data_IF_006989888407
#
_entry.id   IF_006989888407
#
_cell.length_a   1.000
_cell.length_b   1.000
_cell.length_c   1.000
_cell.angle_alpha   90.00
_cell.angle_beta   90.00
_cell.angle_gamma   90.00
#
_symmetry.space_group_name_H-M   'P 1'
#
loop_
_entity.id
_entity.type
_entity.pdbx_description
1 polymer ?
#
# COMPACT_ATOMS: atom_id res chain seq x y z
N UNK A 1 1.50 -5.21 -19.83
CA UNK A 1 1.68 -4.40 -18.82
C UNK A 1 2.71 -3.89 -18.16
N UNK A 2 3.31 -2.79 -18.03
CA UNK A 2 4.21 -2.61 -17.01
C UNK A 2 3.80 -1.93 -16.00
N UNK A 3 4.57 -2.02 -14.51
CA UNK A 3 4.54 -1.55 -13.23
C UNK A 3 5.26 -0.20 -12.95
N UNK A 4 4.30 -0.06 -12.17
CA UNK A 4 4.43 1.60 -11.90
C UNK A 4 4.93 1.16 -10.29
N UNK A 5 6.12 1.30 -8.98
CA UNK A 5 5.89 0.95 -7.82
C UNK A 5 6.26 2.63 -6.66
N UNK A 6 6.00 1.77 -5.63
CA UNK A 6 6.46 3.03 -4.21
C UNK A 6 6.79 1.78 -3.53
N UNK A 7 7.65 2.11 -2.99
CA UNK A 7 8.80 1.06 -2.04
C UNK A 7 9.14 2.12 -0.98
N UNK A 8 9.00 1.60 -0.02
CA UNK A 8 9.37 1.86 1.35
C UNK A 8 8.95 2.78 2.32
N UNK A 9 6.91 2.95 1.66
CA UNK A 9 6.37 4.26 2.10
C UNK A 9 6.14 4.03 3.42
N UNK A 10 6.39 4.62 4.51
CA UNK A 10 6.07 4.61 6.02
C UNK A 10 4.71 5.25 6.15
N UNK A 11 4.10 4.55 6.68
CA UNK A 11 2.89 5.55 7.14
C UNK A 11 2.29 4.95 8.83
N UNK A 12 1.48 6.19 9.22
CA UNK A 12 1.12 5.64 10.42
C UNK A 12 -0.32 5.52 10.95
N UNK A 13 -0.73 3.94 11.47
CA UNK A 13 -1.75 3.74 11.86
C UNK A 13 -2.39 3.06 13.40
N UNK A 14 -3.13 2.47 13.83
CA UNK A 14 -3.80 1.80 15.06
C UNK A 14 -3.82 0.96 14.05
N UNK A 15 -2.97 -0.24 14.54
CA UNK A 15 -3.00 -1.35 14.28
C UNK A 15 -2.32 -2.50 15.40
N UNK A 16 -2.67 -3.78 15.86
CA UNK A 16 -2.81 -4.71 16.30
C UNK A 16 -4.02 -5.49 17.24
N UNK A 17 -4.02 -6.31 17.56
CA UNK A 17 -4.95 -7.10 18.73
C UNK A 17 -4.78 -6.76 19.98
N UNK A 18 -3.57 -6.71 20.16
CA UNK A 18 -3.42 -6.34 21.91
C UNK A 18 -4.29 -5.00 22.27
N UNK A 19 -4.57 -4.64 23.70
CA UNK A 19 -5.28 -3.74 24.07
C UNK A 19 -3.81 -2.49 23.90
N UNK A 20 -2.95 -2.85 24.50
CA UNK A 20 -2.25 -1.41 24.13
C UNK A 20 -1.96 -0.91 22.81
N UNK A 21 -1.90 -1.86 21.63
CA UNK A 21 -1.92 -1.44 20.46
C UNK A 21 -3.24 -0.57 19.84
N UNK A 22 -4.21 -0.54 20.49
CA UNK A 22 -5.35 0.47 20.13
C UNK A 22 -5.79 1.49 20.69
N UNK A 23 -4.62 1.37 21.09
CA UNK A 23 -4.69 3.38 21.66
C UNK A 23 -3.08 4.07 21.33
N UNK A 24 -2.56 3.24 20.70
CA UNK A 24 -1.63 3.90 19.94
C UNK A 24 -1.19 4.22 18.26
N UNK A 25 -0.83 4.98 17.74
CA UNK A 25 -0.26 4.91 16.48
C UNK A 25 1.01 4.12 16.16
N UNK A 26 0.96 3.49 14.82
CA UNK A 26 2.66 2.67 14.60
C UNK A 26 2.81 2.54 13.25
N UNK A 27 3.72 2.61 12.99
CA UNK A 27 4.43 2.76 11.77
C UNK A 27 4.45 1.26 10.93
N UNK A 28 3.41 1.42 9.46
CA UNK A 28 3.98 0.22 8.88
C UNK A 28 4.76 0.49 7.49
N UNK A 29 5.09 -0.03 6.82
CA UNK A 29 6.11 -0.05 5.52
C UNK A 29 5.39 -0.47 4.69
N UNK A 30 5.12 0.57 3.37
CA UNK A 30 4.19 0.07 2.18
C UNK A 30 4.88 -0.33 1.19
N UNK A 31 5.27 -1.52 0.48
CA UNK A 31 5.67 -1.71 -0.45
C UNK A 31 4.64 -1.99 -1.85
N UNK A 32 4.36 -1.47 -2.56
CA UNK A 32 3.37 -1.51 -3.91
C UNK A 32 3.87 -1.31 -5.16
N UNK A 33 3.25 -2.58 -5.75
CA UNK A 33 3.73 -2.22 -7.20
C UNK A 33 1.80 -2.48 -7.98
N UNK A 34 2.06 -1.53 -9.09
CA UNK A 34 0.90 -1.51 -9.70
C UNK A 34 1.06 -1.44 -11.32
N UNK A 35 -0.21 -2.21 -11.67
CA UNK A 35 -0.01 -2.72 -13.47
C UNK A 35 -0.55 -1.37 -13.65
N UNK A 36 0.33 -1.00 -15.05
CA UNK A 36 -0.52 0.32 -15.61
C UNK A 36 0.70 0.31 -16.96
N UNK A 37 0.03 0.59 -18.22
CA UNK A 37 0.50 0.67 -19.61
C UNK A 37 1.26 2.03 -19.36
N UNK A 38 2.41 2.03 -19.49
CA UNK A 38 3.37 3.62 -19.38
C UNK A 38 2.85 4.47 -20.98
N UNK A 39 3.11 3.80 -21.98
CA UNK A 39 3.10 3.98 -23.40
C UNK A 39 2.31 5.12 -24.22
N UNK A 40 1.29 5.03 -23.37
CA UNK A 40 0.18 6.32 -23.35
C UNK A 40 0.81 7.63 -23.32
N UNK A 41 1.30 7.49 -21.69
CA UNK A 41 1.68 9.15 -21.38
C UNK A 41 3.35 9.43 -21.96
N UNK A 42 3.54 8.39 -22.49
CA UNK A 42 5.60 8.51 -22.58
C UNK A 42 5.31 9.39 -23.96
N UNK A 43 3.99 8.52 -24.94
CA UNK A 43 4.10 8.94 -26.07
C UNK A 43 4.69 10.38 -26.60
N UNK A 44 3.97 11.37 -25.97
CA UNK A 44 3.77 13.09 -25.76
C UNK A 44 4.07 13.44 -24.86
N UNK A 45 4.43 12.90 -23.47
CA UNK A 45 5.00 13.60 -22.70
C UNK A 45 4.00 13.92 -21.15
N UNK A 46 2.54 13.39 -21.58
CA UNK A 46 1.43 13.80 -20.96
C UNK A 46 1.23 12.88 -19.77
N UNK A 47 1.39 13.98 -18.57
CA UNK A 47 0.72 13.28 -17.09
C UNK A 47 -0.31 12.82 -16.72
N UNK A 48 -1.59 13.36 -17.61
CA UNK A 48 -2.68 13.31 -17.42
C UNK A 48 -3.03 11.60 -17.77
N UNK A 49 -2.23 10.71 -18.68
CA UNK A 49 -1.96 9.63 -18.75
C UNK A 49 -1.37 8.64 -17.62
N UNK A 50 -0.42 9.24 -17.35
CA UNK A 50 0.19 8.47 -16.66
C UNK A 50 -0.31 8.19 -15.01
N UNK A 51 0.32 7.06 -14.40
CA UNK A 51 -0.50 6.82 -13.08
C UNK A 51 0.62 7.76 -11.96
N UNK A 52 -0.46 8.65 -11.59
CA UNK A 52 0.43 9.72 -10.56
C UNK A 52 0.55 9.01 -9.05
N UNK A 53 1.82 8.42 -9.25
CA UNK A 53 2.03 7.59 -7.51
C UNK A 53 2.29 8.72 -6.86
N UNK A 54 2.27 10.14 -6.52
CA UNK A 54 2.15 11.34 -5.55
C UNK A 54 1.05 11.13 -5.11
N UNK A 55 -0.19 11.32 -6.08
CA UNK A 55 -1.26 11.08 -5.62
C UNK A 55 -2.00 9.71 -5.38
N UNK A 56 -1.35 8.48 -5.88
CA UNK A 56 -1.50 7.44 -4.73
C UNK A 56 -0.86 7.21 -3.56
N UNK A 57 0.76 7.71 -3.23
CA UNK A 57 1.13 7.97 -1.47
C UNK A 57 0.42 8.53 -0.89
N UNK A 58 -0.25 9.55 -1.75
CA UNK A 58 -0.98 10.48 -0.56
C UNK A 58 -2.31 9.69 -0.03
N UNK A 59 -3.28 8.79 -0.96
CA UNK A 59 -4.30 8.13 -0.56
C UNK A 59 -4.36 7.18 0.33
N UNK A 60 -2.99 6.64 0.16
CA UNK A 60 -2.51 5.42 1.12
C UNK A 60 -2.15 6.09 2.45
N UNK A 61 -1.47 6.85 2.35
CA UNK A 61 -1.14 7.87 3.89
C UNK A 61 -2.61 8.68 4.56
N UNK A 62 -3.46 8.72 3.97
CA UNK A 62 -4.44 9.10 4.30
C UNK A 62 -5.45 7.95 5.25
N UNK A 63 -5.66 6.92 4.17
CA UNK A 63 -6.06 5.33 4.11
C UNK A 63 -6.02 5.23 5.71
N UNK A 64 -4.40 4.93 5.64
CA UNK A 64 -3.48 4.60 7.10
C UNK A 64 -4.01 5.56 8.50
N UNK A 65 -4.15 6.76 8.28
CA UNK A 65 -4.26 7.93 9.45
C UNK A 65 -5.89 7.60 9.45
N UNK A 66 -6.64 7.14 8.94
CA UNK A 66 -7.92 6.54 9.75
C UNK A 66 -8.31 5.39 9.40
N UNK A 67 -7.68 4.66 9.67
CA UNK A 67 -7.68 3.04 9.94
C UNK A 67 -7.34 2.53 11.18
N UNK A 68 -8.00 1.31 11.36
CA UNK A 68 -8.38 1.03 12.93
C UNK A 68 -8.17 -0.54 12.86
N UNK A 69 -7.89 -1.13 12.17
CA UNK A 69 -7.81 -2.72 11.74
C UNK A 69 -6.91 -3.57 13.12
N UNK A 70 -7.24 -4.42 13.57
CA UNK A 70 -6.50 -5.28 14.37
C UNK A 70 -5.53 -6.59 13.32
N UNK A 71 -6.28 -6.62 12.25
CA UNK A 71 -5.04 -7.46 11.42
C UNK A 71 -4.33 -6.58 10.62
N UNK A 72 -3.35 -6.86 10.20
CA UNK A 72 -2.32 -6.54 8.82
C UNK A 72 -2.62 -7.29 7.51
N UNK A 73 -3.24 -8.10 7.75
CA UNK A 73 -4.24 -8.92 6.22
C UNK A 73 -5.46 -7.99 6.03
N UNK A 74 -6.44 -7.55 6.86
CA UNK A 74 -7.57 -6.97 6.79
C UNK A 74 -7.20 -5.19 6.08
N UNK A 75 -6.42 -4.82 6.91
CA UNK A 75 -5.29 -3.61 6.17
C UNK A 75 -4.63 -3.47 4.73
N UNK A 76 -4.31 -4.73 4.76
CA UNK A 76 -3.66 -5.17 3.09
C UNK A 76 -4.96 -5.15 2.13
N UNK A 77 -5.69 -6.06 2.80
CA UNK A 77 -7.38 -6.57 1.52
C UNK A 77 -7.83 -4.92 1.46
N UNK A 78 -7.86 -4.56 2.21
CA UNK A 78 -8.65 -2.75 2.10
C UNK A 78 -8.21 -1.77 1.32
N UNK A 79 -6.60 -1.70 1.55
CA UNK A 79 -5.91 -0.85 0.98
C UNK A 79 -5.90 -1.10 -0.64
N UNK A 80 -5.86 -2.23 -0.97
CA UNK A 80 -6.01 -2.86 -2.29
C UNK A 80 -7.29 -2.61 -2.93
N UNK A 81 -8.40 -2.91 -2.51
CA UNK A 81 -9.17 -2.44 -2.63
C UNK A 81 -9.93 -0.98 -3.27
N UNK A 82 -9.29 -0.10 -2.18
CA UNK A 82 -9.37 1.12 -2.77
C UNK A 82 -8.36 1.92 -3.73
N UNK A 83 -7.12 1.53 -3.66
CA UNK A 83 -6.14 1.47 -4.80
C UNK A 83 -6.38 0.75 -6.43
N UNK A 84 -7.51 0.03 -6.27
CA UNK A 84 -7.81 -0.71 -7.30
C UNK A 84 -9.09 -0.06 -7.82
N UNK A 85 -9.58 0.48 -7.08
CA UNK A 85 -11.57 1.08 -7.29
C UNK A 85 -11.05 2.51 -7.68
N UNK A 86 -10.45 3.50 -7.02
CA UNK A 86 -9.79 4.32 -6.86
C UNK A 86 -9.57 5.18 -7.96
N UNK A 87 -8.16 4.47 -8.45
CA UNK A 87 -7.37 4.77 -10.07
C UNK A 87 -7.35 4.01 -10.75
N UNK A 88 -8.28 3.01 -11.20
CA UNK A 88 -8.71 2.13 -12.14
C UNK A 88 -7.64 0.98 -12.27
N UNK A 89 -6.69 0.75 -11.22
CA UNK A 89 -5.47 -0.13 -11.47
C UNK A 89 -6.23 -1.29 -11.65
N UNK A 90 -5.65 -2.07 -12.62
CA UNK A 90 -6.14 -3.50 -12.63
C UNK A 90 -5.49 -4.80 -11.62
N UNK A 91 -4.14 -4.67 -11.40
CA UNK A 91 -3.32 -5.43 -10.75
C UNK A 91 -2.63 -4.92 -9.50
N UNK A 92 -2.62 -5.31 -8.59
CA UNK A 92 -1.88 -4.91 -7.61
C UNK A 92 -0.81 -5.79 -7.00
N UNK A 93 0.06 -5.16 -6.80
CA UNK A 93 0.91 -6.41 -5.33
C UNK A 93 1.26 -5.63 -4.43
N UNK A 94 1.18 -5.68 -3.26
CA UNK A 94 1.37 -5.17 -1.79
C UNK A 94 1.79 -6.16 -1.27
N UNK A 95 2.92 -6.00 -0.52
CA UNK A 95 3.80 -6.22 0.70
C UNK A 95 3.74 -5.16 1.89
N UNK A 96 3.29 -5.28 2.69
CA UNK A 96 2.79 -4.82 4.17
C UNK A 96 3.99 -5.05 5.48
N UNK A 97 4.40 -4.57 6.19
CA UNK A 97 5.38 -5.02 6.76
C UNK A 97 5.43 -3.86 7.84
N UNK A 98 4.89 -4.93 9.47
CA UNK A 98 5.14 -3.97 11.02
C UNK A 98 6.85 -4.27 11.18
N UNK A 99 7.20 -3.51 11.01
CA UNK A 99 8.99 -3.11 12.06
C UNK A 99 8.81 -3.83 13.43
N UNK A 100 9.42 -4.40 13.41
CA UNK A 100 9.55 -4.71 15.09
C UNK A 100 8.76 -5.45 16.05
N UNK A 101 7.82 -5.82 15.09
CA UNK A 101 6.64 -6.37 16.15
C UNK A 101 7.21 -8.24 16.31
N UNK A 102 8.40 -8.31 15.79
CA UNK A 102 9.01 -9.70 15.91
C UNK A 102 10.30 -9.24 16.29
N UNK A 103 11.02 -9.00 17.51
CA UNK A 103 12.45 -7.73 17.43
C UNK A 103 13.41 -9.38 17.02
N UNK A 104 13.19 -10.46 16.90
CA UNK A 104 14.34 -10.87 15.75
C UNK A 104 14.28 -11.61 14.29
N UNK A 105 12.91 -10.88 13.93
CA UNK A 105 13.01 -10.74 12.66
C UNK A 105 13.42 -9.12 12.22
N UNK A 106 14.58 -8.83 11.85
CA UNK A 106 15.09 -7.46 11.96
C UNK A 106 14.56 -6.89 10.83
N UNK A 107 14.13 -7.69 9.19
CA UNK A 107 13.43 -6.65 8.32
C UNK A 107 11.89 -6.95 8.86
N UNK A 108 11.38 -6.99 9.44
CA UNK A 108 10.11 -6.93 10.05
C UNK A 108 9.30 -8.19 9.52
N UNK A 109 7.98 -8.09 10.33
CA UNK A 109 7.05 -9.31 9.95
C UNK A 109 5.63 -8.86 8.82
N UNK A 110 4.87 -9.65 7.57
CA UNK A 110 4.14 -8.80 7.70
C UNK A 110 3.19 -9.88 6.46
N UNK A 111 2.18 -9.37 5.38
CA UNK A 111 2.10 -9.90 4.84
C UNK A 111 2.12 -10.12 3.32
N UNK A 112 1.96 -10.32 1.68
CA UNK A 112 1.93 -9.98 0.66
C UNK A 112 1.08 -10.31 -0.13
N UNK A 113 0.11 -9.74 -0.72
CA UNK A 113 -0.99 -10.40 -1.72
C UNK A 113 -0.92 -9.72 -3.13
N UNK A 114 -1.18 -10.52 -3.80
CA UNK A 114 -1.41 -9.80 -5.57
C UNK A 114 -2.95 -10.53 -5.86
N UNK A 115 -3.57 -8.93 -6.42
CA UNK A 115 -4.75 -9.23 -7.08
C UNK A 115 -4.85 -8.45 -8.11
N UNK A 116 -6.17 -8.78 -8.83
CA UNK A 116 -6.61 -8.50 -10.27
C UNK A 116 -5.74 -9.45 -11.38
N UNK A 117 -5.11 -8.95 -12.65
CA UNK A 117 -5.07 -9.57 -13.56
C UNK A 117 -4.37 -8.72 -14.25
N UNK A 118 -3.09 -8.88 -14.76
CA UNK A 118 -2.19 -8.15 -15.68
C UNK A 118 -2.64 -8.35 -17.06
#
# INVERSE_FOLDING_TARGET
MDTVFIKGLEVDTVIGAYDWERTIRQCLRVDVQLGWDNRPAALNDELDKALDYATVSQRIQAFASEAQFILVETFAERLVEVLMSEFHIPWVRLTLTKPGAVAAASGGVGVEIERGCR
#
